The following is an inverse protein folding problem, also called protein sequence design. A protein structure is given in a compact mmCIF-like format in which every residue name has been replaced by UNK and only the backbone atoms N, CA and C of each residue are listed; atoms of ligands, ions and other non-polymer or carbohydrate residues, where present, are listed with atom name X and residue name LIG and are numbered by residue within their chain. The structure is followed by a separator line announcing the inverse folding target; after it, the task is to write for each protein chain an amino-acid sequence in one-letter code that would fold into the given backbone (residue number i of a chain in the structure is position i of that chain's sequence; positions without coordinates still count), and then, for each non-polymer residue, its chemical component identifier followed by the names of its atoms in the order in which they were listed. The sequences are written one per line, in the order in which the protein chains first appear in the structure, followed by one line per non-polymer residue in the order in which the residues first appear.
data_IF_861733096278
#
_entry.id   IF_861733096278
#
_cell.length_a   1.000
_cell.length_b   1.000
_cell.length_c   1.000
_cell.angle_alpha   90.00
_cell.angle_beta   90.00
_cell.angle_gamma   90.00
#
_symmetry.space_group_name_H-M   'P 1'
#
loop_
_entity.id
_entity.type
_entity.pdbx_description
1 polymer ?
#
# COMPACT_ATOMS: atom_id res chain seq x y z
N UNK A 1 11.32 22.85 -31.81
CA UNK A 1 10.54 21.84 -32.12
C UNK A 1 10.66 20.33 -31.08
N UNK A 2 9.79 19.78 -31.10
CA UNK A 2 9.97 18.98 -29.36
C UNK A 2 10.99 17.52 -30.22
N UNK A 3 11.50 17.37 -29.52
CA UNK A 3 12.41 15.87 -29.94
C UNK A 3 11.60 14.92 -30.01
N UNK A 4 11.94 13.89 -31.59
CA UNK A 4 11.32 13.11 -31.37
C UNK A 4 11.63 11.89 -30.45
N UNK A 5 10.51 10.99 -30.14
CA UNK A 5 10.78 10.13 -29.41
C UNK A 5 11.46 8.95 -30.39
N UNK A 6 12.41 8.45 -29.72
CA UNK A 6 13.27 7.49 -30.03
C UNK A 6 13.09 5.91 -29.82
N UNK A 7 13.02 5.68 -28.06
CA UNK A 7 13.13 4.87 -27.33
C UNK A 7 11.89 5.47 -26.05
N UNK A 8 10.99 4.22 -25.79
CA UNK A 8 10.27 4.56 -24.81
C UNK A 8 10.43 3.60 -23.78
N UNK A 9 10.33 3.32 -22.41
CA UNK A 9 9.56 2.16 -21.69
C UNK A 9 8.40 2.26 -21.00
N UNK A 10 7.94 1.25 -21.37
CA UNK A 10 6.48 0.64 -20.99
C UNK A 10 5.95 0.36 -19.80
N UNK A 11 5.34 0.51 -19.11
CA UNK A 11 5.14 -0.24 -17.69
C UNK A 11 3.75 -1.11 -18.13
N UNK A 12 4.26 -2.67 -18.58
CA UNK A 12 3.56 -3.30 -19.22
C UNK A 12 2.90 -4.07 -18.12
N UNK A 13 1.66 -4.69 -17.98
CA UNK A 13 1.01 -5.86 -17.43
C UNK A 13 0.48 -7.44 -18.17
N UNK A 14 0.81 -6.60 -20.01
CA UNK A 14 0.31 -8.13 -20.77
C UNK A 14 -1.48 -8.21 -20.56
N UNK A 15 -2.03 -7.46 -19.86
CA UNK A 15 -3.41 -6.51 -20.18
C UNK A 15 -3.97 -6.04 -21.70
N UNK A 16 -5.24 -6.19 -21.76
CA UNK A 16 -5.43 -5.51 -23.46
C UNK A 16 -4.96 -3.99 -23.08
N UNK A 17 -5.16 -3.19 -22.50
CA UNK A 17 -5.08 -1.95 -22.31
C UNK A 17 -3.20 -1.84 -22.66
N UNK A 18 -2.67 -2.19 -22.14
CA UNK A 18 -1.28 -2.47 -22.35
C UNK A 18 -0.56 -2.69 -23.59
N UNK A 19 -1.20 -3.59 -23.95
CA UNK A 19 -0.75 -4.07 -25.32
C UNK A 19 -1.32 -3.75 -26.22
N UNK A 20 -2.48 -3.10 -25.99
CA UNK A 20 -2.92 -1.55 -27.39
C UNK A 20 -1.94 -0.57 -27.46
N UNK A 21 -1.46 -0.28 -26.13
CA UNK A 21 -0.53 0.75 -25.68
C UNK A 21 0.82 0.56 -26.44
N UNK A 22 1.49 -0.68 -26.01
CA UNK A 22 2.63 -0.82 -27.27
C UNK A 22 2.33 -0.47 -28.62
N UNK A 23 1.44 -1.37 -29.48
CA UNK A 23 0.95 -1.15 -30.72
C UNK A 23 0.94 0.12 -31.35
N UNK A 24 -0.10 1.17 -30.33
CA UNK A 24 -0.08 2.40 -30.81
C UNK A 24 1.00 3.00 -30.42
N UNK A 25 2.07 2.99 -29.49
CA UNK A 25 3.17 3.93 -29.48
C UNK A 25 4.47 3.64 -30.91
N UNK A 26 4.14 1.67 -31.17
CA UNK A 26 4.96 1.63 -32.13
C UNK A 26 4.64 2.65 -33.68
N UNK A 27 3.17 2.99 -33.74
CA UNK A 27 2.42 3.41 -35.26
C UNK A 27 2.22 4.99 -34.85
N UNK A 28 2.45 5.62 -33.55
CA UNK A 28 2.12 6.97 -33.50
C UNK A 28 3.21 7.80 -33.55
N UNK A 29 4.45 7.16 -32.83
CA UNK A 29 5.82 7.62 -32.66
C UNK A 29 6.88 6.98 -33.04
N UNK A 30 6.40 6.11 -33.98
CA UNK A 30 7.48 5.32 -34.79
C UNK A 30 8.85 4.82 -34.16
N UNK A 31 8.60 4.99 -32.68
CA UNK A 31 9.84 4.44 -31.49
C UNK A 31 9.80 3.05 -30.85
N UNK A 32 10.98 2.85 -30.52
CA UNK A 32 11.15 1.50 -30.34
C UNK A 32 10.84 1.68 -28.69
N UNK A 33 10.28 0.03 -28.72
CA UNK A 33 9.50 -0.11 -27.04
C UNK A 33 10.32 -1.15 -26.02
N UNK A 34 10.93 -0.22 -25.24
CA UNK A 34 11.37 -1.59 -24.00
C UNK A 34 9.95 -1.95 -23.16
N UNK A 35 9.81 -3.09 -22.88
CA UNK A 35 8.58 -3.28 -21.78
C UNK A 35 8.97 -3.73 -20.39
N UNK A 36 8.48 -3.25 -19.76
CA UNK A 36 8.94 -3.89 -18.21
C UNK A 36 7.90 -4.04 -17.34
N UNK A 37 7.18 -5.31 -16.94
CA UNK A 37 6.68 -5.98 -15.84
C UNK A 37 7.51 -6.08 -14.66
N UNK A 38 6.77 -5.59 -13.14
CA UNK A 38 7.09 -6.05 -12.28
C UNK A 38 6.56 -7.21 -11.60
N UNK A 39 7.14 -8.18 -10.73
CA UNK A 39 6.40 -9.01 -9.92
C UNK A 39 6.32 -8.26 -8.59
N UNK A 40 4.89 -8.40 -8.01
CA UNK A 40 5.39 -7.02 -6.58
C UNK A 40 4.42 -8.31 -5.99
N UNK A 41 3.80 -9.68 -5.73
CA UNK A 41 3.09 -10.77 -5.67
C UNK A 41 1.52 -10.34 -5.78
N UNK A 42 1.45 -10.13 -6.91
CA UNK A 42 -0.21 -9.62 -7.83
C UNK A 42 -0.48 -11.99 -8.13
N UNK A 43 -0.02 -12.44 -7.84
CA UNK A 43 -0.54 -13.69 -7.82
C UNK A 43 -0.85 -14.19 -9.36
N UNK A 44 -0.35 -13.59 -10.73
CA UNK A 44 -0.96 -13.93 -11.96
C UNK A 44 1.14 -13.98 -12.61
N UNK A 45 0.36 -15.02 -13.81
CA UNK A 45 1.84 -15.58 -14.34
C UNK A 45 2.88 -14.39 -14.84
N UNK A 46 3.65 -14.08 -14.65
CA UNK A 46 4.21 -13.08 -15.35
C UNK A 46 4.22 -13.60 -16.94
N UNK A 47 5.26 -15.05 -17.28
CA UNK A 47 5.38 -15.44 -18.60
C UNK A 47 4.41 -15.03 -19.71
N UNK A 48 3.07 -15.30 -19.23
CA UNK A 48 2.16 -15.23 -20.03
C UNK A 48 2.72 -13.35 -20.73
N UNK A 49 2.62 -12.66 -20.23
CA UNK A 49 3.07 -11.22 -20.23
C UNK A 49 4.32 -10.98 -21.31
N UNK A 50 5.65 -11.44 -20.94
CA UNK A 50 6.75 -11.82 -21.83
C UNK A 50 6.25 -12.17 -23.02
N UNK A 51 5.59 -13.57 -23.18
CA UNK A 51 5.29 -14.21 -24.36
C UNK A 51 4.56 -13.20 -25.56
N UNK A 52 3.34 -12.30 -24.57
CA UNK A 52 2.65 -11.26 -25.57
C UNK A 52 3.78 -10.21 -26.37
N UNK A 53 4.33 -10.14 -24.77
CA UNK A 53 5.34 -8.73 -25.91
C UNK A 53 6.64 -9.21 -27.00
N UNK A 54 6.92 -10.34 -26.63
CA UNK A 54 7.84 -11.37 -27.69
C UNK A 54 6.92 -10.89 -29.23
N UNK A 55 5.73 -12.02 -29.30
CA UNK A 55 4.81 -11.22 -30.28
C UNK A 55 4.31 -10.53 -30.86
N UNK A 56 4.44 -9.51 -30.31
CA UNK A 56 4.41 -7.73 -30.44
C UNK A 56 5.42 -7.36 -31.01
N UNK A 57 6.60 -7.94 -30.91
CA UNK A 57 7.98 -7.53 -31.65
C UNK A 57 8.76 -7.52 -30.94
N UNK A 58 8.53 -7.72 -29.81
CA UNK A 58 9.71 -6.57 -28.41
C UNK A 58 10.87 -7.30 -28.27
N UNK A 59 12.27 -6.47 -28.84
CA UNK A 59 13.29 -7.11 -28.34
C UNK A 59 13.33 -6.70 -27.22
N UNK A 60 13.89 -6.32 -26.27
CA UNK A 60 14.11 -5.28 -24.47
C UNK A 60 12.69 -5.72 -24.19
N UNK A 61 12.69 -6.56 -23.36
CA UNK A 61 11.99 -7.22 -22.15
C UNK A 61 12.25 -7.34 -21.44
N UNK A 62 11.79 -6.25 -19.90
CA UNK A 62 12.24 -6.89 -18.58
C UNK A 62 11.24 -7.26 -17.64
N UNK A 63 11.34 -8.54 -17.37
CA UNK A 63 10.14 -8.94 -16.16
C UNK A 63 11.20 -9.45 -14.90
N UNK A 64 10.96 -8.59 -13.96
CA UNK A 64 11.64 -8.43 -12.51
C UNK A 64 10.78 -8.69 -11.30
N UNK A 65 11.52 -9.75 -10.19
CA UNK A 65 11.10 -9.92 -9.10
C UNK A 65 11.04 -8.95 -8.61
N UNK A 66 10.75 -8.10 -7.67
CA UNK A 66 10.35 -6.88 -7.11
C UNK A 66 9.75 -6.69 -5.37
N UNK A 67 9.51 -8.08 -5.25
CA UNK A 67 8.55 -8.43 -3.86
C UNK A 67 9.29 -8.16 -3.06
N UNK A 68 10.73 -8.64 -2.63
CA UNK A 68 11.37 -7.78 -1.37
C UNK A 68 11.77 -6.88 -1.32
N UNK A 69 12.12 -5.95 -2.74
CA UNK A 69 12.72 -4.27 -2.16
C UNK A 69 10.89 -3.85 -2.08
N UNK A 70 9.70 -3.71 -2.74
CA UNK A 70 8.64 -3.94 -2.27
C UNK A 70 8.02 -3.76 -1.00
N UNK A 71 8.27 -4.73 -0.44
CA UNK A 71 7.86 -5.04 1.21
C UNK A 71 9.20 -4.38 2.20
N UNK A 72 10.43 -4.69 1.76
CA UNK A 72 11.45 -3.77 2.82
C UNK A 72 11.63 -2.42 2.84
N UNK A 73 11.28 -1.72 1.09
CA UNK A 73 11.45 -0.36 1.35
C UNK A 73 10.41 0.10 1.16
N UNK A 74 9.06 -0.16 0.91
CA UNK A 74 8.10 0.69 0.68
C UNK A 74 6.87 0.52 2.02
N UNK A 75 6.51 -1.63 1.55
CA UNK A 75 5.54 -1.13 2.82
C UNK A 75 5.83 -1.05 4.26
N UNK A 76 7.15 -1.80 4.79
CA UNK A 76 7.57 -1.90 6.15
C UNK A 76 8.11 0.12 6.70
N UNK A 77 8.75 0.66 5.71
CA UNK A 77 8.78 2.07 5.99
C UNK A 77 7.00 2.68 6.50
N UNK A 78 6.16 2.28 5.41
CA UNK A 78 4.41 2.80 5.86
C UNK A 78 4.37 2.17 6.74
N UNK A 79 4.50 1.45 7.01
CA UNK A 79 4.12 0.37 8.39
C UNK A 79 4.68 0.98 9.85
N UNK A 80 5.85 1.29 9.79
CA UNK A 80 6.43 2.00 10.70
C UNK A 80 5.74 3.69 11.65
N UNK A 81 5.16 3.86 9.98
CA UNK A 81 4.44 5.49 9.96
C UNK A 81 3.12 4.92 10.80
N UNK A 82 2.60 3.76 10.77
CA UNK A 82 1.30 3.64 11.37
C UNK A 82 0.07 3.80 9.73
N UNK A 83 0.63 4.45 8.82
CA UNK A 83 0.30 4.92 7.91
C UNK A 83 -1.56 4.11 7.34
N UNK A 84 -2.47 5.47 7.85
CA UNK A 84 -4.07 4.90 7.19
C UNK A 84 -4.67 6.06 6.58
N UNK A 85 -4.71 5.83 5.17
CA UNK A 85 -5.60 7.24 4.19
C UNK A 85 -7.02 6.82 4.69
N UNK A 86 -7.39 7.93 5.51
CA UNK A 86 -8.96 8.46 5.68
C UNK A 86 -9.51 7.30 6.66
N UNK A 87 -8.62 6.48 7.95
CA UNK A 87 -8.62 5.98 8.97
C UNK A 87 -8.60 4.16 8.89
N UNK A 88 -8.63 3.65 7.26
CA UNK A 88 -8.61 2.71 7.33
C UNK A 88 -7.74 2.50 6.08
N UNK A 89 -7.57 2.66 5.15
CA UNK A 89 -6.76 2.32 3.60
C UNK A 89 -5.26 2.18 4.02
N UNK A 90 -5.11 0.99 3.68
CA UNK A 90 -3.72 1.04 3.80
C UNK A 90 -3.06 0.85 2.74
N UNK A 91 -3.15 1.73 1.86
CA UNK A 91 -1.99 2.04 0.99
C UNK A 91 -1.62 1.47 -0.29
N UNK A 92 -1.93 0.28 -0.29
CA UNK A 92 -1.20 -0.88 -1.17
C UNK A 92 -0.60 -0.33 -2.75
N UNK A 93 -2.15 0.41 -3.16
CA UNK A 93 -1.50 0.52 -4.92
C UNK A 93 -0.86 1.80 -4.46
N UNK A 94 -1.47 2.30 -3.67
CA UNK A 94 -0.38 3.90 -3.69
C UNK A 94 0.95 4.00 -3.45
N UNK A 95 1.74 2.58 -2.56
CA UNK A 95 3.08 2.79 -2.75
C UNK A 95 3.43 1.72 -3.76
N UNK A 96 2.73 0.82 -4.55
CA UNK A 96 3.30 0.28 -5.72
C UNK A 96 3.57 0.65 -6.78
N UNK A 97 2.96 1.84 -6.92
CA UNK A 97 3.44 2.90 -8.47
C UNK A 97 4.72 3.54 -8.35
N UNK A 98 4.98 4.70 -6.94
CA UNK A 98 6.28 4.79 -6.75
C UNK A 98 7.43 3.28 -7.83
N UNK A 99 7.03 2.49 -7.14
CA UNK A 99 8.77 1.52 -7.22
C UNK A 99 8.33 1.30 -8.68
N UNK A 100 7.31 0.63 -9.10
CA UNK A 100 7.24 0.36 -10.53
C UNK A 100 7.87 1.43 -11.44
N UNK A 101 7.53 3.08 -11.28
CA UNK A 101 8.07 4.32 -11.67
C UNK A 101 9.39 4.44 -11.44
N UNK A 102 9.90 3.75 -10.42
CA UNK A 102 11.62 3.84 -9.77
C UNK A 102 12.14 3.30 -10.57
N UNK A 103 11.57 1.96 -10.66
CA UNK A 103 12.24 0.83 -11.71
C UNK A 103 12.10 1.28 -13.37
N UNK A 104 11.46 1.96 -13.83
CA UNK A 104 11.02 2.16 -15.50
C UNK A 104 12.36 3.13 -15.47
N UNK A 105 11.91 4.68 -15.00
CA UNK A 105 13.89 5.24 -14.87
C UNK A 105 15.19 4.50 -15.23
N UNK A 106 15.15 3.77 -13.95
CA UNK A 106 16.44 3.30 -13.93
C UNK A 106 16.58 2.03 -15.45
N UNK A 107 15.63 1.59 -16.08
CA UNK A 107 15.81 0.92 -17.36
C UNK A 107 15.80 1.84 -18.49
N UNK A 108 15.31 2.97 -18.32
CA UNK A 108 15.51 3.80 -19.02
C UNK A 108 16.86 4.37 -19.77
N UNK A 109 17.55 4.85 -18.52
CA UNK A 109 19.25 4.80 -18.21
C UNK A 109 19.94 4.15 -18.86
N UNK A 110 19.54 2.65 -18.49
CA UNK A 110 19.86 1.19 -18.58
C UNK A 110 19.66 1.29 -20.20
N UNK A 111 18.76 1.42 -20.95
CA UNK A 111 18.43 1.01 -22.45
C UNK A 111 18.72 2.27 -23.01
N UNK A 112 19.04 3.53 -22.49
CA UNK A 112 18.99 5.00 -23.30
C UNK A 112 17.82 5.37 -24.09
N UNK A 113 16.40 4.74 -23.31
CA UNK A 113 15.16 5.80 -23.80
C UNK A 113 15.26 6.74 -23.16
N UNK A 114 14.47 7.61 -24.31
CA UNK A 114 14.03 9.05 -23.91
C UNK A 114 12.87 9.64 -23.18
N UNK A 115 12.10 8.49 -22.94
CA UNK A 115 10.51 8.15 -22.76
C UNK A 115 10.21 7.25 -21.81
N UNK A 116 9.35 7.57 -21.04
CA UNK A 116 8.41 6.50 -20.32
C UNK A 116 6.86 6.57 -20.39
N UNK A 117 6.02 5.13 -20.07
CA UNK A 117 5.22 5.44 -20.99
C UNK A 117 4.46 4.36 -19.59
N UNK A 118 2.89 4.86 -19.21
CA UNK A 118 2.17 4.20 -18.22
C UNK A 118 0.57 4.17 -18.82
N UNK A 119 -0.29 3.20 -18.55
CA UNK A 119 -1.42 2.57 -18.87
C UNK A 119 -2.46 3.06 -18.18
N UNK A 120 -2.23 3.99 -16.74
CA UNK A 120 -3.13 4.68 -15.77
C UNK A 120 -4.14 5.50 -16.72
N UNK A 121 -5.43 5.45 -16.04
CA UNK A 121 -6.53 6.50 -16.49
C UNK A 121 -5.96 7.61 -16.36
N UNK A 122 -7.02 9.24 -17.23
CA UNK A 122 -7.23 9.91 -16.58
C UNK A 122 -8.18 10.36 -15.86
N UNK A 123 -8.67 9.49 -14.90
CA UNK A 123 -9.66 9.59 -13.76
C UNK A 123 -8.89 9.17 -12.81
N UNK A 124 -8.07 8.58 -12.97
CA UNK A 124 -7.31 7.51 -11.41
C UNK A 124 -6.45 8.81 -10.82
N UNK A 125 -5.88 7.97 -9.54
CA UNK A 125 -4.68 8.55 -8.91
C UNK A 125 -3.36 8.31 -9.58
N UNK A 126 -3.28 6.89 -9.81
CA UNK A 126 -2.31 6.07 -10.71
C UNK A 126 -1.35 6.98 -11.27
N UNK A 127 -1.89 7.69 -12.66
CA UNK A 127 -1.29 8.67 -13.66
C UNK A 127 -0.22 10.04 -12.86
N UNK A 128 -1.15 10.31 -11.34
CA UNK A 128 -0.30 11.36 -10.67
C UNK A 128 0.71 10.69 -9.56
N UNK A 129 0.83 9.02 -9.26
CA UNK A 129 1.62 8.40 -8.65
C UNK A 129 2.63 8.18 -9.38
N UNK A 130 2.00 7.62 -10.74
CA UNK A 130 3.71 7.71 -12.21
C UNK A 130 4.47 8.66 -12.51
N UNK A 131 3.57 9.50 -12.74
CA UNK A 131 4.34 11.22 -13.05
C UNK A 131 5.15 11.27 -12.07
N UNK A 132 4.85 12.10 -10.89
CA UNK A 132 5.31 12.93 -9.42
C UNK A 132 6.77 11.90 -9.56
N UNK A 133 6.87 10.58 -9.23
CA UNK A 133 7.79 9.56 -9.14
C UNK A 133 8.73 9.96 -10.46
N UNK A 134 8.27 9.70 -11.66
CA UNK A 134 9.09 10.30 -13.33
C UNK A 134 9.68 11.42 -12.73
N UNK A 135 9.56 12.13 -12.68
CA UNK A 135 9.31 13.91 -12.46
C UNK A 135 10.84 14.32 -11.32
N UNK A 136 10.49 13.41 -10.44
CA UNK A 136 11.57 13.25 -8.90
C UNK A 136 12.55 13.24 -9.18
N UNK A 137 12.83 11.46 -10.10
CA UNK A 137 14.33 10.69 -10.23
C UNK A 137 14.36 11.37 -11.38
N UNK A 138 13.93 11.50 -12.42
CA UNK A 138 14.40 12.51 -14.00
C UNK A 138 13.65 13.28 -14.51
N UNK A 139 14.03 14.73 -14.16
CA UNK A 139 12.98 15.76 -14.03
C UNK A 139 13.01 15.92 -15.39
N UNK A 140 13.81 15.73 -16.86
CA UNK A 140 13.89 15.80 -18.31
C UNK A 140 13.43 15.55 -18.72
N UNK A 141 12.48 13.58 -17.99
CA UNK A 141 12.01 12.69 -18.97
C UNK A 141 10.86 13.10 -19.59
N UNK A 142 10.87 12.61 -21.12
CA UNK A 142 9.70 12.54 -21.61
C UNK A 142 8.73 11.60 -21.40
N UNK A 143 7.11 12.23 -20.45
CA UNK A 143 6.29 11.28 -20.30
C UNK A 143 5.31 10.78 -20.76
N UNK A 144 4.70 10.01 -21.74
CA UNK A 144 3.56 9.30 -22.78
C UNK A 144 2.59 8.86 -21.60
N UNK A 145 1.71 9.32 -22.01
CA UNK A 145 0.45 8.57 -20.88
C UNK A 145 -0.72 8.56 -21.86
N UNK A 146 -1.25 7.87 -22.91
CA UNK A 146 -1.60 7.15 -23.83
C UNK A 146 -3.68 7.89 -23.63
N UNK A 147 -4.16 7.83 -22.55
CA UNK A 147 -5.18 8.08 -22.01
C UNK A 147 -5.59 9.32 -22.37
N UNK A 148 -4.83 10.29 -22.06
CA UNK A 148 -4.65 11.78 -22.17
C UNK A 148 -4.28 12.39 -24.10
N UNK A 149 -3.61 11.02 -24.59
CA UNK A 149 -3.75 11.69 -26.11
C UNK A 149 -4.17 10.67 -27.50
N UNK A 150 -4.96 10.06 -26.99
CA UNK A 150 -5.58 8.51 -27.93
C UNK A 150 -6.71 8.89 -27.99
N UNK A 151 -7.57 9.21 -29.37
CA UNK A 151 -8.86 9.20 -29.69
C UNK A 151 -10.00 8.27 -29.01
N UNK A 152 -9.35 6.98 -28.70
CA UNK A 152 -10.29 6.12 -28.23
C UNK A 152 -11.42 6.48 -26.84
N UNK A 153 -12.47 6.25 -27.46
CA UNK A 153 -13.38 6.73 -26.20
C UNK A 153 -14.12 5.79 -25.19
N UNK A 154 -14.22 4.69 -25.64
CA UNK A 154 -14.69 3.36 -25.00
C UNK A 154 -13.75 1.74 -24.68
N UNK A 155 -14.48 1.08 -24.32
CA UNK A 155 -13.58 -0.58 -24.42
C UNK A 155 -13.67 -1.20 -26.07
N UNK A 156 -14.92 -0.86 -26.36
CA UNK A 156 -15.30 -1.31 -28.03
C UNK A 156 -14.21 -0.85 -28.97
N UNK A 157 -13.66 0.31 -28.70
CA UNK A 157 -12.60 0.78 -29.73
C UNK A 157 -11.43 0.14 -29.56
N UNK A 158 -11.26 -0.22 -28.04
CA UNK A 158 -9.88 -0.67 -27.94
C UNK A 158 -9.76 -2.33 -28.46
N UNK A 159 -11.32 -2.91 -28.57
CA UNK A 159 -11.16 -4.05 -29.23
C UNK A 159 -10.91 -4.33 -30.77
N UNK A 160 -11.60 -3.36 -31.49
CA UNK A 160 -11.79 -3.03 -32.60
C UNK A 160 -10.52 -2.90 -33.08
N UNK A 161 -9.71 -2.14 -32.35
CA UNK A 161 -8.22 -2.06 -32.48
C UNK A 161 -6.75 -2.86 -32.07
N UNK A 162 -7.71 -3.59 -31.26
CA UNK A 162 -6.91 -4.78 -30.72
C UNK A 162 -6.86 -6.53 -31.85
N UNK A 163 -8.40 -6.08 -32.44
CA UNK A 163 -8.49 -7.15 -33.55
C UNK A 163 -7.93 -6.54 -34.84
N UNK A 164 -7.96 -5.38 -35.25
CA UNK A 164 -7.37 -4.96 -36.46
C UNK A 164 -5.74 -5.57 -36.37
N UNK A 165 -5.49 -5.19 -35.69
CA UNK A 165 -3.91 -5.18 -35.46
C UNK A 165 -3.23 -6.53 -34.59
N UNK A 166 -4.58 -7.77 -34.47
CA UNK A 166 -4.15 -9.35 -34.43
C UNK A 166 -3.41 -9.16 -32.54
N UNK A 167 -3.94 -8.63 -31.68
CA UNK A 167 -3.27 -8.26 -30.50
C UNK A 167 -4.38 -9.25 -29.83
N UNK A 168 -3.76 -10.27 -29.64
CA UNK A 168 -5.19 -11.66 -28.07
C UNK A 168 -5.28 -11.16 -27.52
N UNK A 169 -6.54 -10.94 -27.37
CA UNK A 169 -7.65 -10.85 -26.32
C UNK A 169 -7.94 -11.87 -26.14
N UNK A 170 -8.84 -12.34 -24.44
CA UNK A 170 -8.36 -13.65 -23.67
C UNK A 170 -10.12 -13.79 -24.24
N UNK A 171 -10.89 -14.75 -24.85
CA UNK A 171 -11.70 -15.03 -24.83
C UNK A 171 -13.26 -14.55 -23.67
N UNK A 172 -12.34 -14.79 -22.24
CA UNK A 172 -13.34 -14.81 -21.66
C UNK A 172 -13.16 -13.49 -20.95
N UNK A 173 -12.71 -12.58 -21.32
CA UNK A 173 -12.29 -10.93 -21.00
C UNK A 173 -13.18 -10.10 -22.23
N UNK A 174 -13.64 -10.84 -22.74
CA UNK A 174 -14.50 -10.50 -24.24
C UNK A 174 -15.56 -9.45 -23.64
N UNK A 175 -16.55 -9.82 -22.81
CA UNK A 175 -18.24 -10.01 -22.21
C UNK A 175 -17.37 -9.88 -20.55
N UNK A 176 -16.87 -9.12 -19.78
CA UNK A 176 -17.44 -8.81 -18.11
C UNK A 176 -16.66 -9.24 -17.02
N UNK A 177 -15.81 -8.88 -16.82
CA UNK A 177 -15.22 -8.39 -15.54
C UNK A 177 -16.00 -7.60 -14.79
N UNK A 178 -17.13 -8.02 -14.09
CA UNK A 178 -17.88 -7.19 -13.52
C UNK A 178 -17.54 -6.14 -12.41
N UNK A 179 -15.90 -5.80 -12.30
CA UNK A 179 -15.23 -4.40 -11.80
C UNK A 179 -13.71 -4.93 -11.90
N UNK A 180 -12.84 -3.88 -12.07
CA UNK A 180 -11.20 -4.06 -12.21
C UNK A 180 -10.93 -4.33 -10.60
N UNK A 181 -9.83 -5.41 -10.96
CA UNK A 181 -8.99 -5.66 -9.56
C UNK A 181 -7.14 -5.51 -9.82
N UNK A 182 -7.02 -4.45 -8.83
CA UNK A 182 -5.03 -4.31 -8.76
C UNK A 182 -5.11 -5.18 -7.79
N UNK A 183 -3.62 -5.82 -7.48
CA UNK A 183 -3.46 -6.47 -6.72
C UNK A 183 -1.77 -6.75 -6.60
N UNK A 184 -1.20 -7.02 -5.18
CA UNK A 184 0.31 -7.00 -4.86
C UNK A 184 0.16 -7.90 -3.59
N UNK A 185 1.45 -7.56 -2.96
CA UNK A 185 1.76 -8.71 -1.91
C UNK A 185 1.23 -8.04 -0.42
N UNK A 186 1.03 -6.80 -0.75
CA UNK A 186 0.04 -6.44 0.41
C UNK A 186 -1.34 -6.17 0.46
N UNK A 187 -2.00 -6.29 -0.97
CA UNK A 187 -3.21 -5.72 -0.56
C UNK A 187 -3.90 -6.41 -2.31
N UNK A 188 -5.46 -6.70 -2.14
CA UNK A 188 -5.94 -6.28 -3.52
C UNK A 188 -7.14 -4.95 -3.55
N UNK A 189 -7.17 -4.75 -4.40
CA UNK A 189 -8.25 -3.89 -4.80
C UNK A 189 -8.96 -4.04 -5.71
N UNK A 190 -10.27 -4.00 -5.37
CA UNK A 190 -11.74 -3.69 -6.38
C UNK A 190 -12.58 -2.65 -6.58
N UNK A 191 -12.72 -2.48 -7.98
CA UNK A 191 -13.51 -1.30 -8.32
C UNK A 191 -13.87 -1.00 -9.48
N UNK A 192 -15.12 -0.18 -9.78
CA UNK A 192 -16.10 -0.16 -10.83
C UNK A 192 -17.35 -0.91 -11.12
N UNK A 193 -18.20 -0.62 -12.00
CA UNK A 193 -19.02 -1.47 -12.47
C UNK A 193 -19.77 -1.66 -11.15
N UNK A 194 -20.30 -3.02 -10.86
CA UNK A 194 -20.93 -3.61 -9.35
C UNK A 194 -20.71 -3.05 -8.21
N UNK A 195 -19.62 -2.44 -8.18
CA UNK A 195 -19.19 -1.75 -6.80
C UNK A 195 -19.78 -0.24 -6.96
N UNK A 196 -20.01 0.49 -8.02
CA UNK A 196 -20.38 1.80 -8.11
C UNK A 196 -21.50 2.38 -7.47
N UNK A 197 -22.06 0.98 -6.77
CA UNK A 197 -23.24 1.53 -5.86
C UNK A 197 -23.56 1.30 -4.73
N UNK A 198 -22.77 2.37 -3.40
CA UNK A 198 -22.43 2.51 -2.71
C UNK A 198 -23.65 1.71 -1.84
N UNK A 199 -24.95 1.61 -1.74
CA UNK A 199 -26.32 0.92 -1.28
C UNK A 199 -26.03 -0.28 -0.99
N UNK A 200 -25.50 -1.08 -2.02
CA UNK A 200 -25.04 -2.16 -2.38
C UNK A 200 -24.06 -2.89 -1.85
N UNK A 201 -24.52 -4.12 -1.44
CA UNK A 201 -23.34 -4.84 -0.23
C UNK A 201 -22.30 -5.49 -1.83
N UNK A 202 -21.15 -5.25 -1.32
CA UNK A 202 -20.27 -6.10 -2.40
C UNK A 202 -20.56 -7.98 -2.72
N UNK A 203 -20.66 -8.44 -3.99
CA UNK A 203 -20.95 -9.65 -3.61
C UNK A 203 -20.07 -9.97 -3.54
N UNK A 204 -20.61 -11.84 -2.53
CA UNK A 204 -18.71 -12.54 -2.19
C UNK A 204 -17.77 -12.84 -3.28
N UNK A 205 -18.11 -12.95 -4.24
CA UNK A 205 -17.14 -12.98 -6.06
C UNK A 205 -15.76 -12.13 -5.75
N UNK A 206 -16.08 -10.48 -5.15
CA UNK A 206 -15.59 -9.84 -5.38
C UNK A 206 -13.95 -9.89 -4.65
N UNK A 207 -14.15 -10.89 -3.29
CA UNK A 207 -13.18 -11.52 -1.97
C UNK A 207 -12.72 -12.40 -2.68
N UNK A 208 -11.26 -12.13 -3.21
CA UNK A 208 -10.67 -13.25 -4.27
C UNK A 208 -9.50 -13.83 -3.10
N UNK A 209 -9.46 -13.05 -2.10
CA UNK A 209 -7.82 -13.64 -1.42
C UNK A 209 -7.93 -13.86 0.50
N UNK A 210 -9.34 -13.65 1.01
CA UNK A 210 -10.09 -13.91 2.02
C UNK A 210 -11.10 -15.02 1.87
N UNK A 211 -11.27 -15.45 3.36
CA UNK A 211 -12.35 -16.52 3.28
C UNK A 211 -13.69 -15.67 3.85
N UNK A 212 -14.62 -15.56 3.77
CA UNK A 212 -16.02 -14.98 4.65
C UNK A 212 -15.64 -15.25 5.85
N UNK A 213 -15.67 -14.35 7.18
CA UNK A 213 -15.27 -14.31 8.54
C UNK A 213 -16.64 -15.58 8.88
N UNK A 214 -17.84 -15.50 8.48
CA UNK A 214 -18.67 -16.49 8.74
C UNK A 214 -17.90 -17.61 8.69
N UNK A 215 -17.44 -18.18 7.53
CA UNK A 215 -16.82 -19.19 6.82
C UNK A 215 -15.62 -19.85 7.67
N UNK A 216 -14.54 -18.85 8.45
CA UNK A 216 -13.63 -18.97 9.28
C UNK A 216 -13.90 -20.07 10.33
N UNK A 217 -12.27 -20.53 10.18
CA UNK A 217 -12.41 -21.70 11.87
C UNK A 217 -13.14 -21.11 12.99
N UNK A 218 -13.68 -22.08 13.87
CA UNK A 218 -14.36 -21.88 14.90
C UNK A 218 -13.32 -21.97 16.02
N UNK A 219 -12.49 -22.39 15.57
CA UNK A 219 -10.96 -22.23 16.52
C UNK A 219 -9.99 -21.04 16.07
N UNK A 220 -9.76 -20.61 17.11
CA UNK A 220 -8.93 -19.31 16.72
C UNK A 220 -7.61 -20.03 16.69
N UNK A 221 -6.92 -19.17 15.81
CA UNK A 221 -5.54 -19.54 15.44
C UNK A 221 -4.69 -18.17 16.39
N UNK A 222 -3.54 -18.87 17.13
CA UNK A 222 -2.21 -18.02 17.71
C UNK A 222 -1.17 -17.69 16.96
N UNK A 223 -0.44 -16.53 16.83
CA UNK A 223 0.44 -15.87 15.79
C UNK A 223 1.44 -15.31 16.97
N UNK A 224 2.48 -15.52 17.04
CA UNK A 224 3.65 -14.34 17.31
C UNK A 224 4.42 -13.85 16.70
N UNK A 225 4.24 -12.43 16.72
CA UNK A 225 5.33 -11.63 15.55
C UNK A 225 6.34 -11.01 16.37
N UNK A 226 7.50 -11.12 16.18
CA UNK A 226 8.56 -10.23 16.85
C UNK A 226 8.99 -9.64 15.88
N UNK A 227 10.02 -8.10 16.75
CA UNK A 227 10.00 -7.05 15.90
C UNK A 227 11.36 -6.46 16.79
N UNK A 228 12.04 -5.78 15.23
CA UNK A 228 13.52 -4.72 15.62
C UNK A 228 13.43 -3.79 15.03
N UNK A 229 13.60 -2.41 16.05
CA UNK A 229 13.15 -1.24 15.07
C UNK A 229 12.16 -0.97 14.28
N UNK A 230 11.04 -1.51 15.10
CA UNK A 230 9.56 -0.80 14.13
C UNK A 230 9.15 -2.36 13.05
N UNK A 231 10.24 -2.93 12.61
CA UNK A 231 10.07 -3.49 11.32
C UNK A 231 9.59 -5.45 11.86
N UNK A 232 9.10 -5.82 11.49
CA UNK A 232 8.43 -7.23 11.78
C UNK A 232 10.12 -7.93 11.42
N UNK A 233 10.42 -9.40 11.84
CA UNK A 233 11.56 -9.70 11.45
C UNK A 233 11.05 -11.45 11.72
N UNK A 234 10.09 -12.03 12.11
CA UNK A 234 10.14 -13.51 12.80
C UNK A 234 8.15 -13.52 12.52
N UNK A 235 8.20 -14.73 12.59
CA UNK A 235 6.58 -15.40 13.15
C UNK A 235 6.74 -16.40 13.35
N UNK A 236 6.23 -16.46 14.80
CA UNK A 236 6.23 -18.05 15.80
C UNK A 236 7.71 -18.10 15.96
N UNK A 237 8.30 -17.41 16.00
CA UNK A 237 10.16 -17.74 16.73
C UNK A 237 10.68 -17.95 15.10
N UNK A 238 10.13 -17.88 14.15
CA UNK A 238 11.02 -18.23 12.97
C UNK A 238 11.45 -16.98 12.16
N UNK A 239 12.97 -16.75 11.53
CA UNK A 239 12.98 -15.16 10.69
C UNK A 239 12.78 -15.43 9.44
N UNK A 240 12.43 -14.52 9.06
CA UNK A 240 11.84 -14.43 7.23
C UNK A 240 12.48 -13.32 7.06
N UNK A 241 12.57 -13.19 5.43
CA UNK A 241 12.34 -12.09 4.65
C UNK A 241 11.28 -11.81 4.40
N UNK A 242 11.25 -9.79 4.54
CA UNK A 242 10.28 -9.24 3.94
C UNK A 242 9.40 -9.79 3.45
N UNK A 243 9.45 -10.35 2.28
CA UNK A 243 8.37 -11.13 1.02
C UNK A 243 7.49 -12.29 2.07
N UNK A 244 8.64 -12.69 2.58
CA UNK A 244 8.30 -14.32 3.07
C UNK A 244 7.13 -14.04 4.31
N UNK A 245 7.95 -13.21 5.27
CA UNK A 245 6.98 -12.56 5.99
C UNK A 245 5.62 -12.01 6.38
N UNK A 246 5.82 -11.11 5.15
CA UNK A 246 4.06 -11.02 4.81
C UNK A 246 3.14 -11.77 3.97
N UNK A 247 4.12 -12.48 2.93
CA UNK A 247 3.44 -14.01 2.37
C UNK A 247 2.54 -14.90 3.58
N UNK A 248 3.37 -14.75 4.55
CA UNK A 248 2.81 -16.01 5.51
C UNK A 248 2.28 -14.98 6.52
N UNK A 249 1.88 -14.01 6.83
CA UNK A 249 0.58 -13.21 7.51
C UNK A 249 -0.60 -13.15 6.65
N UNK A 250 -0.20 -13.17 5.49
CA UNK A 250 -1.29 -12.81 4.40
C UNK A 250 -1.98 -14.36 4.23
N UNK A 251 -1.55 -15.62 4.34
CA UNK A 251 -1.93 -17.02 4.51
C UNK A 251 -2.59 -17.10 5.98
N UNK A 252 -2.29 -16.65 6.91
CA UNK A 252 -3.06 -16.59 8.46
C UNK A 252 -4.26 -15.63 8.44
N UNK A 253 -4.11 -14.61 7.42
CA UNK A 253 -5.40 -13.42 7.92
C UNK A 253 -6.26 -14.15 6.41
N UNK A 254 -6.17 -14.69 5.81
CA UNK A 254 -6.91 -15.62 4.35
C UNK A 254 -8.02 -16.43 5.03
N UNK A 255 -6.82 -17.32 5.73
CA UNK A 255 -7.40 -18.34 6.19
C UNK A 255 -8.71 -18.43 7.87
N UNK A 256 -8.83 -17.05 8.04
CA UNK A 256 -9.14 -16.31 9.52
C UNK A 256 -10.39 -15.41 8.51
N UNK A 257 -10.31 -15.36 7.50
CA UNK A 257 -11.45 -13.96 7.28
C UNK A 257 -11.10 -12.94 7.27
N UNK A 258 -9.55 -12.18 7.86
CA UNK A 258 -8.93 -10.92 7.91
C UNK A 258 -8.85 -10.03 6.59
N UNK A 259 -9.03 -8.91 7.03
CA UNK A 259 -8.23 -7.70 6.30
C UNK A 259 -9.39 -7.04 4.91
N UNK A 260 -10.61 -7.34 5.11
CA UNK A 260 -11.62 -6.84 4.31
C UNK A 260 -11.81 -5.55 4.42
N UNK A 261 -11.81 -4.22 3.66
CA UNK A 261 -12.58 -3.07 3.85
C UNK A 261 -13.04 -2.19 2.38
N UNK A 262 -13.93 -2.20 2.90
CA UNK A 262 -15.21 -1.60 2.12
C UNK A 262 -14.89 0.39 1.97
N UNK A 263 -14.52 1.01 1.29
CA UNK A 263 -14.87 2.52 1.53
C UNK A 263 -14.53 3.38 0.53
N UNK A 264 -15.74 4.13 0.54
CA UNK A 264 -15.93 5.43 -0.19
C UNK A 264 -14.85 6.41 0.39
N UNK A 265 -13.81 7.14 -0.87
CA UNK A 265 -12.54 7.26 -0.41
C UNK A 265 -12.55 8.86 -1.14
N UNK A 266 -11.83 9.71 -0.94
CA UNK A 266 -11.63 11.11 -1.98
C UNK A 266 -9.77 10.96 -2.67
N UNK A 267 -10.82 10.45 -3.84
CA UNK A 267 -9.52 10.67 -4.80
C UNK A 267 -8.98 11.72 -4.90
N UNK A 268 -7.81 12.11 -4.87
CA UNK A 268 -6.63 13.48 -5.30
C UNK A 268 -7.13 14.06 -6.32
N UNK A 269 -7.88 13.52 -7.16
CA UNK A 269 -8.09 14.36 -8.81
C UNK A 269 -9.34 14.97 -8.03
N UNK A 270 -10.15 14.86 -7.15
CA UNK A 270 -11.22 15.61 -6.48
C UNK A 270 -12.26 15.16 -6.34
N UNK A 271 -12.31 13.57 -6.92
CA UNK A 271 -13.67 13.02 -6.75
C UNK A 271 -13.98 11.57 -6.04
N UNK A 272 -14.69 11.53 -5.32
CA UNK A 272 -15.30 10.21 -4.67
C UNK A 272 -15.46 8.69 -5.13
N UNK A 273 -14.63 7.64 -4.62
CA UNK A 273 -15.01 6.36 -5.07
C UNK A 273 -15.01 5.52 -4.21
N UNK A 274 -15.79 4.04 -4.49
CA UNK A 274 -15.38 3.26 -3.41
C UNK A 274 -14.51 2.37 -4.14
N UNK A 275 -14.01 1.52 -3.21
CA UNK A 275 -12.94 0.50 -3.64
C UNK A 275 -13.15 -0.52 -2.18
N UNK A 276 -13.27 -1.54 -3.16
CA UNK A 276 -13.22 -2.99 -2.14
C UNK A 276 -12.09 -3.24 -1.86
N UNK A 277 -11.37 -3.52 -0.97
CA UNK A 277 -9.54 -3.99 -0.25
C UNK A 277 -9.91 -4.91 0.50
N UNK A 278 -8.87 -5.87 0.29
CA UNK A 278 -8.57 -7.48 1.01
C UNK A 278 -6.76 -6.95 1.56
N UNK A 279 -6.90 -6.58 2.60
CA UNK A 279 -5.43 -6.65 3.07
C UNK A 279 -5.08 -7.44 4.38
N UNK A 280 -5.31 -8.47 4.24
CA UNK A 280 -4.86 -10.53 5.37
C UNK A 280 -3.71 -9.47 5.81
N UNK A 281 -2.83 -9.93 5.82
CA UNK A 281 -1.31 -9.59 6.49
C UNK A 281 -1.14 -8.37 6.89
N UNK A 282 -1.23 -7.28 6.26
CA UNK A 282 -1.29 -5.72 6.42
C UNK A 282 -2.28 -5.32 7.80
N UNK A 283 -3.19 -6.07 7.78
CA UNK A 283 -4.53 -5.56 8.95
C UNK A 283 -3.85 -6.57 10.20
N UNK A 284 -3.11 -7.52 10.23
CA UNK A 284 -2.35 -8.43 11.37
C UNK A 284 -1.31 -7.63 11.73
N UNK A 285 -0.38 -7.28 10.40
CA UNK A 285 1.06 -6.33 10.87
C UNK A 285 0.71 -5.08 11.74
N UNK A 286 -0.35 -3.99 11.78
CA UNK A 286 -0.57 -2.90 11.71
C UNK A 286 -1.46 -3.32 13.31
N UNK A 287 -2.20 -4.30 13.36
CA UNK A 287 -2.45 -4.55 15.07
C UNK A 287 -1.42 -4.27 15.83
N UNK A 288 -0.06 -5.82 14.97
CA UNK A 288 0.97 -6.09 16.30
C UNK A 288 2.30 -5.36 16.36
N UNK A 289 2.28 -4.51 15.33
CA UNK A 289 3.09 -3.09 15.20
C UNK A 289 2.13 -2.14 16.84
N UNK A 290 0.92 -1.53 16.37
CA UNK A 290 0.84 -0.85 17.35
C UNK A 290 0.86 -1.18 18.78
N UNK A 291 0.40 -2.71 19.15
CA UNK A 291 0.83 -2.94 20.53
C UNK A 291 2.66 -3.39 20.60
N UNK A 292 2.92 -3.15 19.95
CA UNK A 292 4.39 -3.19 20.20
C UNK A 292 4.94 -1.94 20.93
N UNK A 293 4.31 -0.82 19.95
CA UNK A 293 4.41 0.81 19.95
C UNK A 293 3.66 1.10 21.51
N UNK A 294 3.21 0.69 22.13
CA UNK A 294 2.15 0.85 23.58
C UNK A 294 3.70 0.20 24.42
N UNK A 295 3.82 -0.67 24.35
CA UNK A 295 5.07 -0.64 25.20
C UNK A 295 6.22 0.09 24.84
N UNK A 296 6.68 0.61 24.27
CA UNK A 296 7.98 0.87 23.88
C UNK A 296 8.51 2.26 23.58
N UNK A 297 7.25 3.17 23.23
CA UNK A 297 7.04 4.50 22.73
C UNK A 297 6.15 5.05 24.35
N UNK A 298 7.24 6.76 24.68
CA UNK A 298 6.40 7.62 25.86
C UNK A 298 5.06 8.06 24.90
N UNK A 299 4.59 8.71 25.62
CA UNK A 299 3.19 9.41 25.72
C UNK A 299 3.46 10.36 24.84
N UNK A 300 4.24 10.94 25.07
CA UNK A 300 4.68 12.34 23.97
C UNK A 300 5.63 12.11 22.32
N UNK A 301 5.68 10.87 22.48
CA UNK A 301 6.26 10.68 21.36
C UNK A 301 5.51 10.09 20.11
N UNK A 302 4.87 8.70 20.81
CA UNK A 302 3.73 8.21 20.40
C UNK A 302 2.57 9.25 20.02
N UNK A 303 2.26 10.16 20.67
CA UNK A 303 1.26 10.90 19.92
C UNK A 303 1.49 12.21 19.27
N UNK A 304 3.15 12.38 19.07
CA UNK A 304 3.81 13.36 18.36
C UNK A 304 3.30 12.55 17.04
N UNK A 305 3.59 11.00 16.98
CA UNK A 305 4.04 10.42 15.39
C UNK A 305 2.22 10.09 14.97
N UNK A 306 1.49 9.95 15.73
CA UNK A 306 -0.17 9.67 15.55
C UNK A 306 -0.62 11.08 14.79
N UNK A 307 -0.28 12.10 15.25
CA UNK A 307 -0.38 13.32 14.50
C UNK A 307 -0.05 13.57 13.43
N UNK A 308 1.16 12.89 13.19
CA UNK A 308 1.86 12.81 11.59
C UNK A 308 0.98 12.48 10.25
N UNK A 309 0.53 11.09 10.92
CA UNK A 309 0.65 9.56 10.71
C UNK A 309 -0.80 10.10 9.01
N UNK A 310 -1.77 10.86 9.66
CA UNK A 310 -2.45 11.33 8.43
C UNK A 310 -1.92 11.93 7.56
N UNK A 311 -0.95 13.05 7.71
CA UNK A 311 -0.18 13.57 6.44
C UNK A 311 0.51 12.59 5.85
N UNK A 312 1.71 11.74 6.65
CA UNK A 312 2.01 10.93 5.99
C UNK A 312 1.41 10.02 4.67
N UNK A 313 0.21 9.51 5.19
CA UNK A 313 -0.87 8.93 4.29
C UNK A 313 -1.58 9.69 3.64
N UNK A 314 -1.53 10.90 3.22
CA UNK A 314 -1.91 11.97 2.55
C UNK A 314 -0.89 11.77 1.18
N UNK A 315 0.58 12.11 1.96
CA UNK A 315 1.59 12.09 0.93
C UNK A 315 1.75 11.17 -0.13
N UNK A 316 1.41 9.56 0.62
CA UNK A 316 2.03 8.36 0.06
C UNK A 316 0.78 8.05 -1.09
N UNK A 317 -0.55 8.60 -0.55
CA UNK A 317 -1.68 8.20 -1.54
C UNK A 317 -1.80 9.07 -2.86
N UNK A 318 -1.48 10.40 -3.04
CA UNK A 318 -1.14 11.62 -3.35
C UNK A 318 0.04 11.33 -4.65
N UNK A 319 1.16 10.30 -4.40
CA UNK A 319 2.33 9.90 -5.18
C UNK A 319 3.23 10.51 -4.87
N UNK A 320 3.49 11.42 -3.25
CA UNK A 320 4.42 12.17 -3.11
C UNK A 320 5.53 11.42 -2.14
N UNK A 321 6.14 9.75 -2.83
CA UNK A 321 6.82 9.28 -2.00
C UNK A 321 8.28 9.54 -2.03
N UNK A 322 8.51 10.36 -2.63
CA UNK A 322 9.70 10.64 -3.04
C UNK A 322 9.93 12.27 -3.12
N UNK A 323 8.71 12.98 -2.38
CA UNK A 323 9.09 14.31 -1.88
C UNK A 323 10.01 14.43 -0.90
N UNK A 324 10.72 15.47 -0.70
CA UNK A 324 11.55 15.92 0.65
C UNK A 324 10.75 15.97 2.01
N UNK A 325 8.88 16.08 1.91
CA UNK A 325 8.33 16.31 3.34
C UNK A 325 8.34 14.85 3.50
N UNK A 326 8.08 14.01 2.86
CA UNK A 326 7.52 12.34 2.93
C UNK A 326 8.69 12.04 3.70
N UNK A 327 10.35 12.45 3.09
CA UNK A 327 11.35 12.01 3.36
C UNK A 327 11.71 12.50 4.95
N UNK A 328 11.15 13.80 5.42
CA UNK A 328 11.52 14.37 6.65
C UNK A 328 10.48 13.56 7.61
N UNK A 329 9.23 13.45 7.21
CA UNK A 329 8.43 12.46 8.07
C UNK A 329 8.86 11.05 8.39
N UNK A 330 8.83 10.49 7.18
CA UNK A 330 10.29 9.50 7.18
C UNK A 330 11.25 9.57 8.74
N UNK A 331 11.83 10.00 8.17
CA UNK A 331 13.27 10.47 9.13
C UNK A 331 12.84 10.61 10.88
N UNK A 332 11.47 11.48 11.29
CA UNK A 332 11.26 11.68 11.97
C UNK A 332 10.36 10.18 13.02
N UNK A 333 9.88 9.31 12.12
CA UNK A 333 9.01 8.09 12.59
C UNK A 333 10.25 6.96 12.57
N UNK A 334 10.81 6.98 12.37
CA UNK A 334 12.23 6.05 11.95
C UNK A 334 12.99 6.07 13.14
N UNK A 335 13.19 7.26 13.38
CA UNK A 335 13.77 7.89 14.99
C UNK A 335 13.03 7.40 16.27
N UNK A 336 12.05 7.50 15.88
CA UNK A 336 10.95 6.83 17.02
C UNK A 336 10.94 5.47 16.99
N UNK A 337 11.27 4.39 16.18
CA UNK A 337 10.98 3.23 16.00
C UNK A 337 12.82 2.43 16.73
N UNK A 338 13.78 3.43 16.84
CA UNK A 338 14.99 2.74 17.49
C UNK A 338 14.72 1.46 19.01
N UNK A 339 13.66 2.03 19.26
CA UNK A 339 13.91 0.93 20.47
C UNK A 339 12.91 0.18 20.60
N UNK A 340 11.93 0.00 19.45
CA UNK A 340 10.46 -0.47 18.89
C UNK A 340 11.25 -2.02 18.60
N UNK A 341 11.06 -3.15 19.56
CA UNK A 341 11.55 -4.38 19.73
C UNK A 341 11.05 -4.94 20.67
N UNK A 342 10.87 -6.19 20.37
CA UNK A 342 10.09 -7.57 21.34
C UNK A 342 9.20 -8.41 20.34
N UNK A 343 8.21 -9.02 20.82
CA UNK A 343 7.00 -10.23 20.64
C UNK A 343 5.48 -9.68 20.81
N UNK A 344 4.85 -9.46 20.03
CA UNK A 344 3.55 -9.45 20.12
C UNK A 344 2.89 -10.84 20.13
N UNK A 345 2.06 -11.48 20.99
CA UNK A 345 0.99 -12.61 20.08
C UNK A 345 -0.41 -11.89 20.15
N UNK A 346 -0.68 -12.37 19.17
CA UNK A 346 -2.30 -11.99 18.40
C UNK A 346 -3.23 -13.54 18.32
N UNK A 347 -4.35 -13.59 18.72
CA UNK A 347 -4.98 -14.34 18.22
C UNK A 347 -5.94 -13.95 17.08
N UNK A 348 -6.26 -15.06 16.25
CA UNK A 348 -6.69 -14.43 14.75
C UNK A 348 -7.63 -15.43 15.09
N UNK A 349 -9.33 -14.57 15.06
CA UNK A 349 -10.40 -15.67 14.60
C UNK A 349 -11.78 -14.72 13.62
N UNK A 350 -12.30 -15.45 12.94
CA UNK A 350 -13.83 -14.64 12.43
C UNK A 350 -13.56 -13.27 11.74
N UNK A 351 -12.34 -13.03 11.18
CA UNK A 351 -12.30 -11.21 10.69
C UNK A 351 -11.60 -10.65 11.76
N UNK A 352 -11.15 -11.09 12.87
CA UNK A 352 -10.58 -10.16 14.11
C UNK A 352 -9.26 -10.32 14.32
N UNK A 353 -8.62 -9.03 14.75
CA UNK A 353 -7.21 -9.88 15.25
C UNK A 353 -7.25 -9.26 16.92
N UNK A 354 -7.11 -10.01 17.91
CA UNK A 354 -7.14 -9.80 19.00
C UNK A 354 -5.49 -9.92 19.79
N UNK A 355 -5.31 -8.79 20.53
CA UNK A 355 -3.83 -9.06 20.84
C UNK A 355 -3.96 -9.40 22.52
N UNK A 356 -3.35 -10.94 22.42
CA UNK A 356 -3.16 -11.55 23.62
C UNK A 356 -2.06 -11.32 24.59
N UNK A 357 -0.81 -10.76 23.77
CA UNK A 357 0.25 -10.82 24.77
C UNK A 357 0.97 -9.85 23.78
N UNK A 358 2.11 -9.15 24.89
CA UNK A 358 3.41 -8.18 24.61
C UNK A 358 4.27 -8.64 25.47
N UNK A 359 5.57 -8.52 24.48
CA UNK A 359 6.84 -8.37 25.60
C UNK A 359 7.99 -7.49 24.85
N UNK A 360 9.02 -7.04 25.76
CA UNK A 360 9.93 -5.60 25.43
C UNK A 360 10.93 -5.84 26.13
N UNK A 361 11.91 -5.94 26.17
CA UNK A 361 13.18 -5.53 26.55
C UNK A 361 13.28 -4.18 26.96
N UNK A 362 12.76 -3.36 25.95
CA UNK A 362 12.85 -1.75 25.71
C UNK A 362 11.12 -1.39 26.73
N UNK A 363 10.38 -1.98 27.39
CA UNK A 363 9.21 -1.74 27.78
C UNK A 363 9.08 -0.74 28.47
N UNK A 364 8.31 0.33 28.24
CA UNK A 364 8.19 1.23 29.63
C UNK A 364 6.87 0.99 30.38
N UNK A 365 6.70 0.24 30.13
CA UNK A 365 5.79 -0.28 31.56
C UNK A 365 6.21 -1.29 32.70
N UNK A 366 6.16 0.15 33.76
CA UNK A 366 6.69 -0.26 34.92
C UNK A 366 6.20 -0.93 35.92
N UNK A 367 5.54 -2.57 35.75
CA UNK A 367 4.93 -3.15 36.78
C UNK A 367 5.06 -2.65 38.13
N UNK A 368 6.15 -2.46 38.83
CA UNK A 368 6.39 -2.07 40.36
C UNK A 368 5.58 -0.51 40.62
N UNK A 369 4.93 0.23 39.50
CA UNK A 369 4.61 1.48 39.82
C UNK A 369 2.87 1.41 39.43
N UNK A 370 2.91 0.93 38.28
CA UNK A 370 1.25 1.01 37.65
C UNK A 370 0.50 -0.42 38.88
N UNK A 371 1.16 -0.48 39.71
CA UNK A 371 0.62 -1.82 41.00
C UNK A 371 -0.91 -1.35 41.65
N UNK A 372 -1.67 -1.69 41.62
CA UNK A 372 -2.48 -1.13 42.69
C UNK A 372 -2.72 -2.29 44.38
N UNK A 373 -1.48 -3.05 44.26
CA UNK A 373 -0.56 -3.11 45.75
C UNK A 373 0.69 -2.46 45.88
N UNK A 374 0.66 -2.90 46.70
CA UNK A 374 2.01 -1.73 47.56
C UNK A 374 3.47 -2.00 46.76
N UNK A 375 3.44 -0.51 46.54
CA UNK A 375 4.77 -0.77 45.26
C UNK A 375 5.98 0.06 46.11
N UNK A 376 5.96 -0.32 47.15
CA UNK A 376 6.96 0.00 48.22
C UNK A 376 7.67 1.24 48.50
N UNK A 377 6.73 2.13 47.90
CA UNK A 377 6.88 3.83 47.60
C UNK A 377 7.97 3.96 46.11
N UNK A 378 7.63 3.36 45.28
CA UNK A 378 7.73 3.53 43.80
C UNK A 378 7.26 4.69 43.61
N UNK A 379 6.09 4.97 43.62
CA UNK A 379 5.63 6.67 43.40
C UNK A 379 4.42 7.03 44.47
N UNK A 380 4.79 8.12 45.03
CA UNK A 380 3.94 9.10 45.72
C UNK A 380 2.83 9.70 45.61
N UNK A 381 1.30 9.04 45.80
CA UNK A 381 0.19 9.89 44.93
C UNK A 381 0.20 11.12 45.32
N UNK A 382 0.93 11.73 46.63
CA UNK A 382 0.61 13.02 46.95
C UNK A 382 0.87 14.68 45.94
N UNK A 383 1.84 13.68 44.71
CA UNK A 383 2.65 14.83 44.16
C UNK A 383 1.42 15.35 42.91
N UNK A 384 0.29 14.31 42.46
CA UNK A 384 -0.70 14.26 41.81
C UNK A 384 -1.63 15.72 42.25
N UNK A 385 -1.82 15.75 43.60
CA UNK A 385 -2.55 16.97 44.19
C UNK A 385 -1.90 18.23 43.82
N UNK A 386 -0.71 18.29 43.62
CA UNK A 386 -0.54 19.55 42.43
C UNK A 386 -0.20 20.38 41.46
N UNK A 387 -0.12 18.84 40.86
CA UNK A 387 -0.47 18.89 39.67
C UNK A 387 -1.69 19.13 38.81
N UNK A 388 -2.74 18.25 39.24
CA UNK A 388 -3.72 18.54 39.44
C UNK A 388 -4.72 20.24 39.66
N UNK A 389 -4.40 20.56 40.85
CA UNK A 389 -4.77 22.41 41.02
C UNK A 389 -3.89 22.86 39.55
N UNK A 390 -2.65 22.89 39.93
CA UNK A 390 -2.27 23.96 38.48
C UNK A 390 -3.02 23.94 37.29
N UNK A 391 -3.48 22.29 36.70
CA UNK A 391 -3.84 21.94 35.72
C UNK A 391 -5.33 22.38 35.62
N UNK A 392 -5.93 22.30 36.78
CA UNK A 392 -7.19 22.84 37.28
C UNK A 392 -7.40 24.48 37.16
N UNK A 393 -6.39 25.42 36.99
CA UNK A 393 -6.25 26.50 37.41
C UNK A 393 -7.20 27.31 36.27
N UNK A 394 -7.17 27.22 35.16
CA UNK A 394 -7.44 27.58 33.83
C UNK A 394 -9.58 27.02 34.24
N UNK A 395 -9.43 25.37 34.24
CA UNK A 395 -11.11 25.58 34.35
C UNK A 395 -11.82 26.23 35.49
N UNK A 396 -11.05 26.91 36.81
CA UNK A 396 -11.85 27.16 38.03
C UNK A 396 -12.25 28.80 37.52
N UNK A 397 -11.12 29.19 36.62
CA UNK A 397 -11.35 30.86 36.16
C UNK A 397 -12.48 30.45 34.80
N UNK A 398 -12.74 29.45 34.51
CA UNK A 398 -13.51 29.63 33.25
C UNK A 398 -15.18 29.34 33.88
N UNK A 399 -15.23 28.56 35.19
CA UNK A 399 -15.83 28.40 35.61
C UNK A 399 -16.93 29.62 36.75
N UNK A 400 -15.75 30.06 37.22
CA UNK A 400 -16.24 31.45 37.54
C UNK A 400 -17.05 32.84 37.11
N UNK A 401 -16.97 32.57 35.20
CA UNK A 401 -17.36 33.52 34.33
C UNK A 401 -18.68 32.81 34.01
N UNK A 402 -19.25 32.28 34.38
CA UNK A 402 -20.85 31.46 34.06
C UNK A 402 -21.54 31.08 35.44
N UNK A 403 -21.13 31.93 36.39
CA UNK A 403 -21.67 32.40 38.03
C UNK A 403 -21.97 33.77 37.89
#
# INVERSE_FOLDING_TARGET
MATAVKKVVLAYSGGLDTSIILKWLQETYGCEVVTFTADLGQGEELEPARKKAEMLGIKEIFVEDLREEFVRDFVFPMFRANALYEGVYLLGTSIARPLIAKRQIEIAKETGADAVCHGATGKGNDQVRFELTYYALNPDIKVIAPWREWDFKSRSDLIEFAEKHQIPVAKDKRGEAPFSVDANLLHSSSEGKVLEDPAQEPPPYVYQRTIAPEDAPDKATTVTIGFAKGDPISVDGKTLSPAALLTRLNELGRDNGIGRVDLVENRYVGMKSRGVYETPGGTILLAAHRAMESLTLDREAMHLKDSLMPRYAELVYYGFWFSPEREMLQALIDKSQEHVEGEVTLKLYKGNVIVTGRSSPKSLYASKIVTFEDDAGAYDQKDAEGFIKLNALRLRLLGKRKS
#
